data_IF_397123477763
#
_entry.id   IF_397123477763
#
_cell.length_a   1.000
_cell.length_b   1.000
_cell.length_c   1.000
_cell.angle_alpha   90.00
_cell.angle_beta   90.00
_cell.angle_gamma   90.00
#
_symmetry.space_group_name_H-M   'P 1'
#
loop_
_entity.id
_entity.type
_entity.pdbx_description
1 polymer ?
#
# COMPACT_ATOMS: atom_id res chain seq x y z
N UNK A 1 7.23 -9.72 -57.43
CA UNK A 1 6.49 -10.05 -56.13
C UNK A 1 7.07 -10.77 -55.41
N UNK A 2 8.21 -11.18 -55.15
CA UNK A 2 8.90 -11.23 -53.87
C UNK A 2 9.35 -10.02 -53.09
N UNK A 3 9.86 -8.83 -53.48
CA UNK A 3 9.81 -7.56 -52.88
C UNK A 3 8.95 -7.52 -52.30
N UNK A 4 8.05 -7.13 -52.79
CA UNK A 4 6.85 -6.62 -52.34
C UNK A 4 6.27 -7.16 -50.54
N UNK A 5 6.47 -8.87 -51.07
CA UNK A 5 6.26 -9.41 -49.46
C UNK A 5 7.02 -9.06 -48.20
N UNK A 6 8.35 -8.94 -48.59
CA UNK A 6 9.22 -8.87 -47.30
C UNK A 6 9.22 -7.55 -47.06
N UNK A 7 8.50 -6.34 -48.03
CA UNK A 7 8.34 -5.21 -47.11
C UNK A 7 7.18 -5.39 -46.25
N UNK A 8 6.24 -6.20 -46.48
CA UNK A 8 4.65 -6.06 -45.92
C UNK A 8 4.77 -7.47 -44.20
N UNK A 9 6.17 -7.60 -44.87
CA UNK A 9 6.70 -8.85 -43.35
C UNK A 9 7.17 -7.67 -42.82
N UNK A 10 8.35 -6.84 -42.66
CA UNK A 10 9.00 -5.92 -42.02
C UNK A 10 7.95 -5.24 -41.44
N UNK A 11 7.48 -4.71 -42.41
CA UNK A 11 6.30 -3.45 -41.40
C UNK A 11 5.01 -4.13 -40.64
N UNK A 12 4.45 -5.07 -40.71
CA UNK A 12 4.21 -6.09 -39.49
C UNK A 12 4.83 -6.21 -38.61
N UNK A 13 6.12 -6.76 -38.53
CA UNK A 13 7.25 -7.03 -37.50
C UNK A 13 7.01 -6.23 -36.71
N UNK A 14 7.51 -4.83 -37.32
CA UNK A 14 7.59 -3.47 -36.41
C UNK A 14 7.03 -2.99 -35.76
N UNK A 15 4.98 -3.18 -36.53
CA UNK A 15 4.23 -2.82 -35.60
C UNK A 15 3.88 -3.86 -34.43
N UNK A 16 4.61 -5.20 -34.53
CA UNK A 16 4.14 -6.03 -33.46
C UNK A 16 5.06 -5.91 -32.04
N UNK A 17 6.21 -5.43 -32.53
CA UNK A 17 7.40 -5.38 -31.38
C UNK A 17 6.85 -3.52 -30.69
N UNK A 18 6.57 -2.94 -31.45
CA UNK A 18 5.84 -1.48 -31.07
C UNK A 18 4.68 -1.61 -30.00
N UNK A 19 3.84 -2.69 -30.54
CA UNK A 19 2.37 -3.00 -29.58
C UNK A 19 2.94 -3.79 -28.27
N UNK A 20 4.40 -4.43 -28.17
CA UNK A 20 5.11 -4.81 -27.28
C UNK A 20 5.53 -4.19 -25.90
N UNK A 21 5.83 -2.92 -26.04
CA UNK A 21 6.14 -1.86 -25.43
C UNK A 21 4.74 -1.28 -24.55
N UNK A 22 4.12 -2.34 -24.08
CA UNK A 22 2.79 -2.24 -23.31
C UNK A 22 3.62 -1.02 -22.21
N UNK A 23 3.31 -0.19 -21.99
CA UNK A 23 3.95 0.29 -20.48
C UNK A 23 3.44 -0.45 -19.42
N UNK A 24 4.20 -1.40 -18.50
CA UNK A 24 4.47 -2.07 -17.15
C UNK A 24 3.71 -0.77 -16.53
N UNK A 25 2.45 -0.51 -16.19
CA UNK A 25 1.85 0.67 -15.21
C UNK A 25 2.10 -0.21 -14.38
N UNK A 26 3.07 -0.10 -13.27
CA UNK A 26 3.34 -0.55 -11.71
C UNK A 26 2.13 0.02 -11.12
N UNK A 27 1.26 -0.72 -10.43
CA UNK A 27 0.64 -0.13 -9.47
C UNK A 27 0.75 1.26 -8.59
N UNK A 28 0.51 2.19 -8.88
CA UNK A 28 1.17 3.26 -7.80
C UNK A 28 0.61 2.82 -6.05
N UNK A 29 -0.35 2.21 -5.75
CA UNK A 29 -1.15 1.96 -4.97
C UNK A 29 -0.30 0.80 -4.19
N UNK A 30 -0.14 1.05 -2.79
CA UNK A 30 0.33 -0.31 -2.31
C UNK A 30 1.26 0.69 -0.66
N UNK A 31 1.60 -0.08 0.08
CA UNK A 31 2.56 0.49 1.30
C UNK A 31 3.55 0.77 0.82
N UNK A 32 4.33 1.47 1.01
CA UNK A 32 5.72 2.23 1.64
C UNK A 32 6.08 2.23 2.56
N UNK A 33 7.88 1.85 2.55
CA UNK A 33 8.64 2.29 3.76
C UNK A 33 9.55 2.76 3.69
N UNK A 34 10.06 3.97 5.13
CA UNK A 34 11.23 4.13 5.51
C UNK A 34 11.63 3.85 6.48
N UNK A 35 12.86 3.33 6.62
CA UNK A 35 13.74 2.52 7.70
C UNK A 35 14.63 3.31 8.03
N UNK A 36 14.85 4.02 8.86
CA UNK A 36 16.01 4.58 9.77
C UNK A 36 17.20 3.35 10.29
N UNK A 37 18.43 4.29 10.70
CA UNK A 37 19.52 3.30 11.27
C UNK A 37 19.13 2.89 12.67
N UNK A 38 18.45 4.01 13.53
CA UNK A 38 18.08 3.86 14.51
C UNK A 38 16.80 2.71 15.18
N UNK A 39 16.37 2.01 13.75
CA UNK A 39 15.66 1.12 13.97
C UNK A 39 14.01 1.59 14.04
N UNK A 40 13.91 3.11 13.95
CA UNK A 40 12.74 3.62 13.89
C UNK A 40 12.31 3.53 12.35
N UNK A 41 10.69 3.42 11.70
CA UNK A 41 10.43 3.11 10.84
C UNK A 41 9.13 4.29 10.34
N UNK A 42 8.91 4.32 9.24
CA UNK A 42 7.70 4.98 8.73
C UNK A 42 6.99 3.94 7.81
N UNK A 43 5.33 3.60 7.76
CA UNK A 43 4.96 3.73 6.45
C UNK A 43 3.97 4.73 6.16
N UNK A 44 3.86 4.69 4.54
CA UNK A 44 2.66 5.21 3.89
C UNK A 44 1.89 4.54 2.93
N UNK A 45 0.97 3.96 3.61
CA UNK A 45 -0.14 3.17 2.79
C UNK A 45 -0.88 4.30 1.80
N UNK A 46 -0.77 4.26 0.30
CA UNK A 46 -0.77 5.14 -0.07
C UNK A 46 -1.97 4.64 -1.42
N UNK A 47 -2.95 5.42 -1.69
CA UNK A 47 -4.14 4.70 -2.25
C UNK A 47 -4.76 6.08 -3.23
N UNK A 48 -4.42 5.37 -4.85
CA UNK A 48 -5.26 6.60 -5.91
C UNK A 48 -6.34 5.63 -6.43
N UNK A 49 -7.59 6.93 -6.10
CA UNK A 49 -8.75 6.43 -6.71
C UNK A 49 -8.78 7.58 -7.82
N UNK A 50 -8.97 7.30 -8.87
CA UNK A 50 -9.16 8.47 -10.00
C UNK A 50 -8.90 9.85 -9.89
N UNK A 51 -9.26 10.93 -9.21
CA UNK A 51 -8.55 12.28 -8.96
C UNK A 51 -8.18 12.35 -8.18
N UNK A 52 -8.17 11.94 -6.69
CA UNK A 52 -8.44 11.37 -5.30
C UNK A 52 -6.89 10.54 -4.83
N UNK A 53 -6.65 11.01 -3.67
CA UNK A 53 -5.46 10.31 -3.43
C UNK A 53 -5.83 10.12 -1.92
N UNK A 54 -5.65 9.26 -1.37
CA UNK A 54 -5.87 8.85 0.55
C UNK A 54 -4.76 8.36 0.81
N UNK A 55 -4.23 9.01 2.12
CA UNK A 55 -2.34 8.50 2.24
C UNK A 55 -2.86 8.03 3.64
N UNK A 56 -2.51 6.97 4.33
CA UNK A 56 -2.60 6.61 6.02
C UNK A 56 -0.96 7.01 6.54
N UNK A 57 -0.46 7.58 7.45
CA UNK A 57 0.83 7.16 7.72
C UNK A 57 0.71 7.03 8.67
N UNK A 58 1.72 5.93 9.67
CA UNK A 58 1.78 5.10 10.67
C UNK A 58 3.60 5.21 10.90
N UNK A 59 4.01 5.81 11.88
CA UNK A 59 5.41 5.90 12.11
C UNK A 59 5.71 5.01 13.61
N UNK A 60 6.51 4.71 13.74
CA UNK A 60 7.28 4.32 15.01
C UNK A 60 8.76 4.51 15.68
N UNK A 61 9.24 4.81 16.57
CA UNK A 61 10.11 5.71 16.87
C UNK A 61 11.07 4.78 17.32
N UNK A 62 10.95 3.46 17.29
CA UNK A 62 11.86 2.85 18.52
C UNK A 62 12.02 3.37 19.54
N UNK A 63 10.98 3.92 20.37
CA UNK A 63 12.03 4.39 21.74
C UNK A 63 11.44 3.33 22.77
N UNK A 64 12.10 2.98 24.55
CA UNK A 64 11.80 2.58 24.99
C UNK A 64 9.92 2.68 25.20
N UNK A 65 9.10 4.01 25.42
CA UNK A 65 8.44 4.22 25.21
C UNK A 65 6.88 3.75 24.60
N UNK A 66 7.90 3.48 23.84
CA UNK A 66 6.90 2.66 22.29
C UNK A 66 6.24 3.67 21.35
N UNK A 67 6.49 5.04 21.38
CA UNK A 67 5.98 5.77 20.58
C UNK A 67 5.99 5.96 19.47
N UNK A 68 4.77 6.21 19.36
CA UNK A 68 4.49 6.31 17.93
C UNK A 68 3.68 7.84 17.00
N UNK A 69 3.72 7.76 15.89
CA UNK A 69 2.95 8.75 14.81
C UNK A 69 2.12 8.85 14.23
N UNK A 70 1.06 8.85 13.58
CA UNK A 70 -0.22 8.78 13.04
C UNK A 70 -0.85 9.92 12.54
N UNK A 71 -0.88 9.77 10.90
CA UNK A 71 -1.66 10.64 10.36
C UNK A 71 -2.59 10.09 9.14
N UNK A 72 -4.10 10.70 9.00
CA UNK A 72 -4.71 10.10 7.68
C UNK A 72 -5.20 11.72 7.19
N UNK A 73 -4.72 11.63 5.33
CA UNK A 73 -4.95 13.03 4.81
C UNK A 73 -5.29 12.26 3.57
N UNK A 74 -6.27 12.98 2.68
CA UNK A 74 -6.38 13.11 1.34
C UNK A 74 -6.15 14.31 0.43
N UNK A 75 -5.74 14.25 -0.68
CA UNK A 75 -5.29 14.86 -1.65
C UNK A 75 -5.92 14.94 -2.70
N UNK A 76 -5.90 16.22 -3.70
CA UNK A 76 -6.52 15.96 -4.81
C UNK A 76 -5.36 15.67 -5.87
N UNK A 77 -5.75 14.95 -6.49
CA UNK A 77 -4.59 14.27 -7.81
C UNK A 77 -4.24 15.09 -8.84
N UNK A 78 -3.21 16.09 -8.76
CA UNK A 78 -2.97 16.85 -9.47
C UNK A 78 -0.88 16.30 -10.08
N UNK A 79 -0.69 15.39 -10.92
CA UNK A 79 0.54 14.97 -11.59
C UNK A 79 0.85 14.16 -10.46
N UNK A 80 1.65 13.86 -9.95
CA UNK A 80 2.72 13.33 -9.10
C UNK A 80 3.08 13.97 -8.06
N UNK A 81 2.77 14.94 -7.53
CA UNK A 81 2.91 15.42 -6.64
C UNK A 81 1.53 15.74 -5.88
N UNK A 82 1.63 15.24 -4.35
CA UNK A 82 0.26 15.83 -3.21
C UNK A 82 0.26 16.43 -2.04
N UNK A 83 -0.28 17.21 -1.56
CA UNK A 83 -0.64 17.71 -0.24
C UNK A 83 -1.02 17.17 -0.06
N UNK A 84 -1.38 16.67 1.09
CA UNK A 84 -2.30 15.97 2.11
C UNK A 84 -3.08 17.25 3.09
N UNK A 85 -4.30 16.69 2.95
CA UNK A 85 -5.16 17.22 4.00
C UNK A 85 -5.90 16.72 5.41
N UNK A 86 -6.14 16.46 6.19
CA UNK A 86 -6.47 16.05 7.33
C UNK A 86 -7.66 16.79 8.17
N UNK A 87 -8.53 16.24 8.09
CA UNK A 87 -9.49 17.03 9.04
C UNK A 87 -9.52 16.27 11.11
N UNK A 88 -8.80 15.55 10.82
CA UNK A 88 -8.89 14.76 12.39
C UNK A 88 -6.96 14.98 12.77
N UNK A 89 -6.25 15.14 11.74
CA UNK A 89 -4.90 15.31 12.86
C UNK A 89 -4.55 17.17 12.63
N UNK A 90 -3.35 17.58 13.34
CA UNK A 90 -3.04 18.93 13.53
C UNK A 90 -3.10 19.81 12.22
N UNK A 91 -3.88 20.96 12.23
CA UNK A 91 -3.83 21.78 11.04
C UNK A 91 -2.67 22.17 10.49
N UNK A 92 -1.87 22.71 11.45
CA UNK A 92 -0.37 23.06 10.81
C UNK A 92 0.30 22.10 9.95
N UNK A 93 -0.15 21.01 10.61
CA UNK A 93 0.85 19.93 10.02
C UNK A 93 0.85 19.75 8.18
N UNK A 94 2.12 20.01 7.94
CA UNK A 94 1.75 19.40 5.91
C UNK A 94 2.56 18.47 5.62
N UNK A 95 2.44 17.46 5.20
CA UNK A 95 2.50 16.29 4.63
C UNK A 95 2.31 16.34 3.21
N UNK A 96 3.60 16.53 2.26
CA UNK A 96 4.11 16.19 0.96
C UNK A 96 4.76 15.44 0.26
N UNK A 97 3.86 14.27 -0.72
CA UNK A 97 4.31 13.69 -0.94
C UNK A 97 4.51 13.57 -2.80
N UNK A 98 5.69 12.88 -3.18
CA UNK A 98 6.22 13.00 -4.50
C UNK A 98 6.13 11.76 -4.88
N UNK A 99 5.68 11.31 -5.59
CA UNK A 99 5.93 9.94 -6.23
C UNK A 99 6.35 9.78 -7.58
N UNK A 100 7.71 9.29 -7.56
CA UNK A 100 8.81 8.78 -8.69
C UNK A 100 9.42 7.57 -8.77
N UNK A 101 9.14 7.28 -9.58
CA UNK A 101 9.70 5.68 -10.42
C UNK A 101 9.38 4.46 -8.67
N UNK A 102 7.85 4.52 -8.79
CA UNK A 102 7.47 4.08 -7.47
C UNK A 102 7.85 3.95 -6.68
N UNK A 103 8.52 5.13 -6.19
CA UNK A 103 9.17 5.28 -4.47
C UNK A 103 8.47 6.64 -4.25
N UNK A 104 8.16 6.73 -3.42
CA UNK A 104 7.81 8.23 -2.60
C UNK A 104 8.14 8.75 -1.78
N UNK A 105 8.47 10.19 -2.34
CA UNK A 105 9.39 10.98 -1.42
C UNK A 105 8.44 11.80 -0.47
N UNK A 106 8.74 12.15 0.68
CA UNK A 106 8.08 12.72 1.65
C UNK A 106 8.60 13.48 2.35
N UNK A 107 7.56 14.35 2.41
CA UNK A 107 8.21 15.63 3.17
C UNK A 107 7.42 16.36 4.78
N UNK A 108 7.67 16.31 5.85
CA UNK A 108 6.47 16.56 7.09
C UNK A 108 7.36 17.82 7.87
N UNK A 109 6.77 18.54 7.67
CA UNK A 109 6.21 20.04 8.08
C UNK A 109 5.77 20.55 8.83
N UNK A 110 6.14 21.21 10.44
CA UNK A 110 5.34 21.16 11.25
C UNK A 110 4.18 20.12 12.05
N UNK A 111 5.00 18.92 11.54
CA UNK A 111 4.23 17.62 12.23
C UNK A 111 4.20 16.96 13.82
N UNK A 112 5.02 17.74 14.24
CA UNK A 112 5.41 17.17 15.63
C UNK A 112 4.37 16.68 16.93
N UNK A 113 3.13 17.60 16.52
CA UNK A 113 1.98 17.39 17.52
C UNK A 113 1.52 16.27 16.67
N UNK A 114 1.83 15.77 15.75
CA UNK A 114 1.19 13.66 15.29
C UNK A 114 2.20 13.33 15.52
N UNK A 115 3.12 13.43 15.94
CA UNK A 115 4.48 12.67 16.27
C UNK A 115 5.13 12.48 14.90
N UNK A 116 5.02 13.08 13.64
CA UNK A 116 5.88 12.94 12.49
C UNK A 116 7.06 13.78 12.20
N UNK A 117 7.87 14.06 12.94
CA UNK A 117 8.89 15.02 13.01
C UNK A 117 9.77 14.75 11.83
N UNK A 118 10.56 15.75 11.18
CA UNK A 118 10.95 15.65 9.82
C UNK A 118 11.87 14.98 10.06
N UNK A 119 12.41 14.05 11.06
CA UNK A 119 13.31 12.80 10.87
C UNK A 119 12.74 11.35 10.30
N UNK A 120 11.19 11.51 9.56
CA UNK A 120 10.90 10.94 8.83
C UNK A 120 10.92 11.19 7.34
N UNK A 121 11.40 12.29 6.93
CA UNK A 121 11.52 12.80 5.76
C UNK A 121 12.29 11.89 4.66
N UNK A 122 12.12 11.62 3.82
CA UNK A 122 13.10 10.87 2.89
C UNK A 122 12.42 10.26 1.70
N UNK A 123 13.01 9.35 1.48
CA UNK A 123 12.39 8.35 -0.02
C UNK A 123 12.30 7.00 0.38
N UNK A 124 10.69 6.99 0.12
CA UNK A 124 9.87 5.50 0.66
C UNK A 124 10.42 4.60 -0.07
N UNK A 125 10.40 3.35 0.09
CA UNK A 125 10.66 2.38 -1.14
C UNK A 125 9.33 1.06 -0.88
N UNK A 126 8.50 0.38 -2.06
CA UNK A 126 7.34 0.04 -1.86
C UNK A 126 7.37 -1.48 -1.44
N UNK A 127 6.78 -1.72 -0.08
CA UNK A 127 6.88 -3.17 0.40
C UNK A 127 5.82 -3.95 -0.19
N UNK A 128 5.09 -3.67 -0.22
CA UNK A 128 3.46 -4.68 -0.46
C UNK A 128 2.71 -3.79 -1.71
N UNK A 129 1.79 -4.37 -2.30
CA UNK A 129 0.77 -4.14 -2.80
C UNK A 129 -0.93 -3.82 -1.81
N UNK A 130 -0.53 -4.18 -0.83
CA UNK A 130 -1.46 -4.17 0.24
C UNK A 130 -1.65 -2.28 0.58
N UNK A 131 -3.07 -2.01 0.66
CA UNK A 131 -3.49 -0.97 1.40
C UNK A 131 -3.84 -1.10 2.61
N UNK A 132 -3.86 -0.35 3.99
CA UNK A 132 -4.37 -0.24 5.31
C UNK A 132 -6.09 0.24 4.83
N UNK A 133 -6.97 -0.40 5.72
CA UNK A 133 -8.19 -0.12 5.42
C UNK A 133 -8.85 -1.44 5.39
N UNK A 134 -10.30 -1.90 4.99
CA UNK A 134 -11.34 -2.70 4.81
C UNK A 134 -10.76 -3.47 3.50
N UNK A 135 -10.84 -4.87 3.64
CA UNK A 135 -11.20 -5.93 2.66
C UNK A 135 -11.99 -6.68 2.63
N UNK A 136 -12.92 -6.96 1.54
CA UNK A 136 -13.69 -8.10 1.21
C UNK A 136 -12.97 -9.55 0.58
N UNK A 137 -13.23 -10.89 1.63
CA UNK A 137 -12.93 -11.86 1.23
C UNK A 137 -13.27 -12.24 0.14
N UNK A 138 -12.92 -12.28 -1.38
CA UNK A 138 -12.58 -12.61 -2.98
C UNK A 138 -12.91 -14.29 -3.00
N UNK A 139 -12.39 -14.76 -2.40
CA UNK A 139 -12.42 -16.17 -2.71
C UNK A 139 -13.48 -17.23 -1.94
N UNK A 140 -14.10 -18.38 -1.96
CA UNK A 140 -14.55 -19.11 -1.62
C UNK A 140 -14.42 -19.31 0.02
N UNK A 141 -13.26 -19.80 0.34
CA UNK A 141 -12.31 -20.09 1.71
C UNK A 141 -10.87 -19.63 1.99
N UNK A 142 -10.75 -18.75 2.45
CA UNK A 142 -9.79 -18.11 3.39
C UNK A 142 -8.97 -18.81 4.57
N UNK A 143 -8.02 -19.79 4.48
CA UNK A 143 -7.79 -20.10 5.71
C UNK A 143 -6.56 -18.75 6.17
N UNK A 144 -6.88 -18.48 8.18
CA UNK A 144 -5.53 -17.89 8.60
C UNK A 144 -4.86 -18.94 8.76
N UNK A 145 -3.07 -17.86 9.17
CA UNK A 145 -2.10 -18.45 9.08
C UNK A 145 -1.42 -17.95 10.04
N UNK A 146 -0.45 -18.63 11.22
CA UNK A 146 0.33 -18.01 11.87
C UNK A 146 1.40 -17.02 11.84
N UNK A 147 2.21 -17.31 10.14
CA UNK A 147 3.23 -16.22 9.76
C UNK A 147 2.89 -16.34 8.29
N UNK A 148 3.52 -15.67 7.84
CA UNK A 148 3.29 -15.19 6.51
C UNK A 148 3.94 -16.58 5.39
N UNK A 149 3.25 -17.50 5.76
CA UNK A 149 3.73 -18.68 5.19
C UNK A 149 2.35 -19.86 5.28
N UNK A 150 2.55 -20.37 3.96
CA UNK A 150 1.41 -21.63 3.78
C UNK A 150 1.29 -22.74 4.55
N UNK A 151 3.26 -22.86 5.21
CA UNK A 151 3.03 -23.88 5.90
C UNK A 151 2.75 -23.82 7.29
N UNK A 152 1.63 -22.56 7.47
CA UNK A 152 1.45 -22.61 8.91
C UNK A 152 -0.02 -22.00 9.27
N UNK A 153 -0.84 -22.88 8.22
CA UNK A 153 -2.46 -23.12 8.47
C UNK A 153 -2.69 -22.99 9.12
N UNK A 154 -3.71 -22.38 10.16
CA UNK A 154 -5.35 -22.66 11.22
C UNK A 154 -6.23 -23.26 10.39
N UNK A 155 -6.90 -23.91 11.71
CA UNK A 155 -8.30 -24.06 12.24
C UNK A 155 -9.50 -23.34 11.23
N UNK A 156 -8.86 -21.91 11.91
CA UNK A 156 -10.06 -20.88 11.66
C UNK A 156 -9.55 -20.21 10.12
N UNK A 157 -10.49 -19.77 9.63
CA UNK A 157 -10.95 -19.14 8.11
C UNK A 157 -11.94 -18.52 7.60
N UNK A 158 -12.16 -17.15 6.69
CA UNK A 158 -12.92 -16.59 6.47
C UNK A 158 -13.49 -16.70 5.46
N UNK A 159 -15.03 -16.83 4.70
CA UNK A 159 -15.71 -17.10 3.73
C UNK A 159 -15.77 -15.87 2.78
N UNK A 160 -16.35 -15.66 1.40
CA UNK A 160 -16.67 -14.92 0.50
C UNK A 160 -17.83 -13.90 1.10
N UNK A 161 -17.44 -12.58 0.97
CA UNK A 161 -18.07 -11.73 1.29
C UNK A 161 -17.65 -11.49 2.67
N UNK A 162 -17.07 -12.02 3.48
CA UNK A 162 -16.73 -11.42 5.42
C UNK A 162 -15.81 -9.96 5.06
N UNK A 163 -15.82 -9.01 5.57
CA UNK A 163 -15.25 -7.82 5.76
C UNK A 163 -13.91 -8.38 6.82
N UNK A 164 -12.66 -8.07 6.15
CA UNK A 164 -11.57 -8.39 6.95
C UNK A 164 -10.88 -6.95 7.06
N UNK A 165 -10.20 -6.55 8.41
CA UNK A 165 -9.53 -5.10 8.69
C UNK A 165 -8.20 -5.41 8.18
N UNK A 166 -7.18 -4.71 7.40
CA UNK A 166 -5.57 -4.10 7.52
C UNK A 166 -5.37 -2.99 8.29
N UNK A 167 -5.02 -3.05 9.21
CA UNK A 167 -4.27 -2.06 10.28
C UNK A 167 -2.93 -1.86 9.30
N UNK A 168 -2.81 -0.75 9.64
CA UNK A 168 -1.20 0.18 8.90
C UNK A 168 -0.02 -0.08 9.82
N UNK A 169 -0.03 -0.38 10.96
CA UNK A 169 0.54 -0.66 11.86
C UNK A 169 1.04 -2.37 11.79
N UNK A 170 0.20 -3.23 11.55
CA UNK A 170 0.57 -4.47 11.06
C UNK A 170 0.85 -5.40 9.70
N UNK A 171 0.93 -4.05 8.59
CA UNK A 171 1.33 -4.20 7.21
C UNK A 171 3.27 -4.74 7.28
N UNK A 172 3.36 -6.22 6.42
CA UNK A 172 4.55 -6.35 6.02
C UNK A 172 4.49 -6.75 4.93
N UNK A 173 6.27 -6.68 4.51
CA UNK A 173 6.49 -6.88 3.05
C UNK A 173 6.21 -8.24 2.28
N UNK A 174 5.49 -7.72 1.15
CA UNK A 174 5.26 -9.13 0.51
C UNK A 174 3.57 -9.35 0.08
N UNK A 175 3.15 -10.40 -0.34
CA UNK A 175 1.94 -10.86 -0.35
C UNK A 175 0.94 -11.26 0.28
N UNK A 176 1.43 -11.91 1.79
CA UNK A 176 1.31 -11.87 2.67
C UNK A 176 0.61 -10.80 3.57
N UNK A 177 -0.92 -10.50 4.43
CA UNK A 177 -1.22 -9.57 4.92
C UNK A 177 -1.92 -9.66 6.34
N UNK A 178 -1.36 -9.29 7.52
CA UNK A 178 -2.15 -9.73 8.43
C UNK A 178 -3.58 -8.86 9.14
N UNK A 179 -4.26 -9.45 9.45
CA UNK A 179 -5.92 -9.28 8.90
C UNK A 179 -6.46 -9.34 10.51
N UNK A 180 -7.85 -8.78 10.56
CA UNK A 180 -8.38 -8.47 11.99
C UNK A 180 -9.73 -9.12 11.22
N UNK A 181 -10.49 -9.93 11.91
CA UNK A 181 -11.62 -10.37 11.10
C UNK A 181 -12.94 -10.36 12.62
N UNK A 182 -14.09 -9.81 12.35
CA UNK A 182 -14.95 -9.94 14.05
C UNK A 182 -16.29 -10.37 13.51
N UNK A 183 -16.73 -11.13 14.03
CA UNK A 183 -17.93 -12.43 13.54
C UNK A 183 -19.07 -11.68 14.00
N UNK A 184 -19.84 -11.76 13.42
CA UNK A 184 -21.73 -10.83 13.85
C UNK A 184 -22.12 -10.93 15.21
N UNK A 185 -21.07 -12.48 16.00
CA UNK A 185 -20.85 -12.38 17.42
C UNK A 185 -20.49 -11.85 18.07
N UNK A 186 -19.40 -10.57 17.34
CA UNK A 186 -18.45 -9.65 18.35
C UNK A 186 -16.91 -10.78 18.71
N UNK A 187 -17.16 -12.35 18.06
CA UNK A 187 -15.81 -12.65 18.51
C UNK A 187 -14.50 -12.08 17.50
N UNK A 188 -13.26 -12.21 17.62
CA UNK A 188 -12.14 -11.29 17.19
C UNK A 188 -11.35 -12.63 16.75
N UNK A 189 -11.13 -12.58 15.56
CA UNK A 189 -10.10 -13.33 15.36
C UNK A 189 -8.74 -13.08 14.13
N UNK A 190 -7.33 -13.34 14.13
CA UNK A 190 -6.57 -12.56 13.50
C UNK A 190 -5.38 -13.49 13.09
N UNK A 191 -4.80 -12.82 11.98
CA UNK A 191 -3.78 -13.98 11.55
C UNK A 191 -2.96 -13.64 9.72
N UNK A 192 -2.73 -14.23 9.36
CA UNK A 192 -1.86 -13.68 7.95
C UNK A 192 -2.80 -14.89 7.09
N UNK A 193 -3.02 -13.41 5.84
CA UNK A 193 -4.05 -14.07 4.83
C UNK A 193 -3.24 -13.41 3.58
N UNK A 194 -3.22 -14.90 2.50
CA UNK A 194 -2.71 -14.26 1.00
C UNK A 194 -3.67 -12.98 0.46
N UNK A 195 -2.83 -11.99 0.18
CA UNK A 195 -3.26 -10.86 -0.65
C UNK A 195 -4.25 -10.65 -1.64
N UNK A 196 -3.99 -12.14 -2.46
CA UNK A 196 -4.52 -12.51 -3.60
C UNK A 196 -6.19 -12.55 -3.45
N UNK A 197 -6.85 -13.07 -2.42
CA UNK A 197 -7.88 -13.71 -1.51
C UNK A 197 -8.30 -12.36 -0.86
N UNK A 198 -8.16 -11.27 -0.86
CA UNK A 198 -8.75 -10.05 -0.90
C UNK A 198 -9.16 -8.85 -1.88
N UNK A 199 -10.07 -8.14 -1.92
CA UNK A 199 -10.48 -7.47 -2.72
C UNK A 199 -10.74 -6.03 -1.94
N UNK A 200 -9.84 -5.25 -2.01
CA UNK A 200 -9.82 -3.55 -1.56
C UNK A 200 -11.43 -2.99 -1.57
N UNK A 201 -12.22 -2.20 -0.45
CA UNK A 201 -13.68 -2.02 -0.75
C UNK A 201 -12.68 -0.23 0.18
#
# INVERSE_FOLDING_TARGET
MKFLIDQFLRTKLQLCIFLMTGSFVFSQNGTYELKNKNGSYCYISFQKVRNRVNAEIFAWWNTQSGQTGSYFGTSQSNGNHYILKSDENDPDCKISLILEQGKIRANFDRCTIDHLPEDFNGVYSKITDAIAGDYIVSVPKSYFHQKADAGTKQKTYVIKGNKVTLNIDSITAGNWVYVYYVTPQGKEYKGYIELKHLKKI
#
